data_IF_274521450188
#
_entry.id   IF_274521450188
#
_cell.length_a   1.000
_cell.length_b   1.000
_cell.length_c   1.000
_cell.angle_alpha   90.00
_cell.angle_beta   90.00
_cell.angle_gamma   90.00
#
_symmetry.space_group_name_H-M   'P 1'
#
loop_
_entity.id
_entity.type
_entity.pdbx_description
1 polymer ?
#
# COMPACT_ATOMS: atom_id res chain seq x y z
N UNK A 1 -14.04 -4.06 16.25
CA UNK A 1 -12.52 -5.29 16.43
C UNK A 1 -12.68 -6.94 15.91
N UNK A 2 -13.57 -7.77 16.29
CA UNK A 2 -13.76 -8.67 16.14
C UNK A 2 -14.45 -8.74 14.39
N UNK A 3 -15.21 -7.54 14.11
CA UNK A 3 -15.04 -7.72 12.58
C UNK A 3 -14.15 -7.44 12.03
N UNK A 4 -13.13 -6.89 12.25
CA UNK A 4 -12.34 -6.50 11.12
C UNK A 4 -11.05 -7.72 11.60
N UNK A 5 -11.04 -7.96 12.80
CA UNK A 5 -10.32 -9.90 12.35
C UNK A 5 -10.82 -10.27 11.44
N UNK A 6 -12.09 -11.00 11.65
CA UNK A 6 -12.45 -11.86 10.17
C UNK A 6 -12.69 -11.39 8.98
N UNK A 7 -12.85 -9.96 8.92
CA UNK A 7 -12.76 -9.61 7.72
C UNK A 7 -10.70 -10.07 7.10
N UNK A 8 -10.42 -9.76 8.00
CA UNK A 8 -8.41 -9.66 7.63
C UNK A 8 -8.46 -11.24 7.63
N UNK A 9 -8.94 -12.10 8.05
CA UNK A 9 -9.08 -14.01 8.29
C UNK A 9 -9.40 -14.47 6.73
N UNK A 10 -10.81 -13.53 6.76
CA UNK A 10 -11.29 -13.73 4.85
C UNK A 10 -10.15 -13.25 3.79
N UNK A 11 -9.93 -12.09 3.93
CA UNK A 11 -9.05 -12.00 3.07
C UNK A 11 -7.44 -12.42 3.21
N UNK A 12 -7.06 -13.29 3.79
CA UNK A 12 -5.70 -13.86 4.37
C UNK A 12 -6.39 -15.41 3.86
N UNK A 13 -7.59 -15.84 3.32
CA UNK A 13 -7.78 -16.88 2.76
C UNK A 13 -6.92 -17.39 1.45
N UNK A 14 -6.32 -18.79 1.25
CA UNK A 14 -5.67 -18.47 0.01
C UNK A 14 -6.67 -18.37 -1.25
N UNK A 15 -7.81 -18.37 -1.49
CA UNK A 15 -8.64 -17.80 -2.39
C UNK A 15 -8.70 -16.01 -2.34
N UNK A 16 -8.91 -15.56 -1.40
CA UNK A 16 -9.21 -14.57 -1.37
C UNK A 16 -7.34 -13.61 -2.02
N UNK A 17 -6.07 -14.54 -1.27
CA UNK A 17 -4.75 -13.64 -1.35
C UNK A 17 -4.44 -13.94 -2.95
N UNK A 18 -5.28 -14.99 -4.07
CA UNK A 18 -4.71 -15.30 -5.03
C UNK A 18 -5.55 -13.75 -6.04
N UNK A 19 -6.72 -13.54 -5.39
CA UNK A 19 -7.50 -12.67 -5.94
C UNK A 19 -7.06 -11.26 -6.01
N UNK A 20 -6.45 -10.86 -5.10
CA UNK A 20 -5.68 -10.05 -4.58
C UNK A 20 -4.43 -9.74 -5.52
N UNK A 21 -3.57 -10.57 -5.07
CA UNK A 21 -2.70 -10.41 -6.01
C UNK A 21 -3.10 -10.66 -7.82
N UNK A 22 -3.43 -10.93 -7.95
CA UNK A 22 -4.31 -10.94 -9.31
C UNK A 22 -4.61 -9.81 -9.81
N UNK A 23 -5.69 -9.32 -9.20
CA UNK A 23 -5.98 -7.85 -9.57
C UNK A 23 -5.09 -6.87 -9.95
N UNK A 24 -3.87 -6.91 -8.27
CA UNK A 24 -3.11 -5.88 -8.81
C UNK A 24 -1.61 -5.71 -9.70
N UNK A 25 -1.87 -7.04 -10.04
CA UNK A 25 -0.68 -7.56 -10.76
C UNK A 25 -1.30 -7.14 -12.37
N UNK A 26 -3.10 -7.80 -12.67
CA UNK A 26 -3.12 -7.60 -14.04
C UNK A 26 -4.46 -6.10 -14.04
N UNK A 27 -5.08 -5.41 -13.26
CA UNK A 27 -5.94 -5.23 -13.25
C UNK A 27 -5.99 -3.57 -12.13
N UNK A 28 -4.62 -3.29 -11.89
CA UNK A 28 -4.46 -2.37 -11.45
C UNK A 28 -5.37 -0.99 -11.61
N UNK A 29 -5.46 -0.67 -13.32
CA UNK A 29 -6.18 0.23 -13.70
C UNK A 29 -7.76 0.32 -13.33
N UNK A 30 -8.34 -0.60 -13.00
CA UNK A 30 -9.82 -0.73 -12.92
C UNK A 30 -10.40 -0.40 -11.48
N UNK A 31 -9.45 -0.43 -10.22
CA UNK A 31 -9.53 -0.41 -9.29
C UNK A 31 -10.25 1.02 -8.64
N UNK A 32 -11.34 0.81 -8.13
CA UNK A 32 -12.20 2.43 -7.93
C UNK A 32 -11.66 2.95 -6.73
N UNK A 33 -10.28 3.64 -6.93
CA UNK A 33 -9.87 4.22 -6.02
C UNK A 33 -9.64 5.64 -6.62
N UNK A 34 -9.54 6.56 -5.62
CA UNK A 34 -9.10 7.87 -5.89
C UNK A 34 -7.05 7.70 -5.83
N UNK A 35 -6.85 7.76 -7.11
CA UNK A 35 -5.31 7.78 -7.31
C UNK A 35 -4.86 9.00 -7.15
N UNK A 36 -3.67 8.81 -6.79
CA UNK A 36 -2.59 9.86 -6.54
C UNK A 36 -1.52 9.93 -6.85
N UNK A 37 -0.93 9.18 -7.28
CA UNK A 37 0.37 8.84 -8.09
C UNK A 37 -0.14 7.62 -8.74
N UNK A 38 0.45 7.35 -9.71
CA UNK A 38 0.47 5.94 -10.56
C UNK A 38 1.72 6.28 -11.56
N UNK A 39 2.32 4.60 -11.13
CA UNK A 39 3.60 4.61 -12.48
C UNK A 39 3.69 2.97 -13.05
N UNK A 40 4.16 3.10 -13.64
CA UNK A 40 4.24 1.67 -14.30
C UNK A 40 4.54 0.23 -13.21
N UNK A 41 5.12 0.88 -12.33
CA UNK A 41 4.88 -0.09 -11.39
C UNK A 41 4.74 -0.51 -9.94
N UNK A 42 3.97 1.14 -9.56
CA UNK A 42 3.10 1.10 -8.35
C UNK A 42 1.45 2.08 -8.47
N UNK A 43 0.99 1.75 -7.72
CA UNK A 43 -0.45 2.88 -7.39
C UNK A 43 -0.16 3.31 -5.95
N UNK A 44 -0.80 4.88 -5.98
CA UNK A 44 -0.80 5.41 -4.50
C UNK A 44 -2.14 5.83 -4.68
N UNK A 45 -2.55 5.94 -3.31
CA UNK A 45 -4.18 6.22 -3.12
C UNK A 45 -4.46 6.38 -1.94
N UNK A 46 -5.69 7.52 -1.63
CA UNK A 46 -5.98 7.23 -0.35
C UNK A 46 -6.82 6.02 0.45
N UNK A 47 -6.03 5.53 1.90
CA UNK A 47 -6.60 4.39 2.29
C UNK A 47 -8.38 4.53 2.27
N UNK A 48 -9.32 3.38 2.00
CA UNK A 48 -10.69 3.02 1.51
C UNK A 48 -11.35 3.58 3.07
N UNK A 49 -10.90 3.04 4.31
CA UNK A 49 -10.88 3.16 5.44
C UNK A 49 -9.90 3.52 6.42
N UNK A 50 -9.29 4.96 6.02
CA UNK A 50 -8.30 5.17 7.28
C UNK A 50 -8.33 5.23 8.57
N UNK A 51 -7.21 4.69 9.09
CA UNK A 51 -6.96 4.71 10.96
C UNK A 51 -6.02 5.87 11.42
N UNK A 52 -5.98 6.98 10.18
CA UNK A 52 -5.19 8.19 10.37
C UNK A 52 -5.89 9.54 9.69
N UNK A 53 -5.68 10.39 10.31
CA UNK A 53 -6.20 11.36 9.70
C UNK A 53 -5.89 11.98 8.23
N UNK A 54 -4.50 11.72 7.86
CA UNK A 54 -3.73 11.20 6.31
C UNK A 54 -3.20 9.75 6.33
N UNK A 55 -3.69 8.55 5.38
CA UNK A 55 -3.60 7.67 5.30
C UNK A 55 -3.69 7.20 3.74
N UNK A 56 -2.47 7.15 3.39
CA UNK A 56 -2.22 6.50 1.96
C UNK A 56 -1.35 5.55 1.58
N UNK A 57 -2.38 4.83 0.85
CA UNK A 57 -1.16 3.48 0.79
C UNK A 57 -0.79 3.38 -0.80
N UNK A 58 0.34 3.02 -0.71
CA UNK A 58 1.32 2.89 -1.96
C UNK A 58 1.40 1.01 -2.39
N UNK A 59 1.16 0.57 -3.51
CA UNK A 59 1.18 -0.91 -3.72
C UNK A 59 1.94 -1.23 -4.91
N UNK A 60 2.72 -1.92 -5.01
CA UNK A 60 3.29 -2.65 -6.28
C UNK A 60 1.81 -3.46 -7.25
N UNK A 61 2.17 -2.76 -8.50
CA UNK A 61 1.27 -3.42 -9.67
C UNK A 61 1.75 -5.06 -9.54
N UNK A 62 3.14 -5.35 -9.18
CA UNK A 62 3.30 -6.99 -9.02
C UNK A 62 2.93 -7.57 -8.32
N UNK A 63 2.27 -8.90 -8.12
CA UNK A 63 1.54 -9.42 -7.05
C UNK A 63 3.34 -10.05 -6.04
N UNK A 64 3.60 -9.59 -5.74
CA UNK A 64 4.36 -9.77 -4.02
C UNK A 64 3.57 -10.04 -3.06
N UNK A 65 4.24 -11.03 -1.98
CA UNK A 65 3.15 -11.47 -1.04
C UNK A 65 3.70 -10.48 0.01
N UNK A 66 5.10 -10.25 -0.09
CA UNK A 66 5.79 -9.62 1.70
C UNK A 66 6.78 -9.17 1.11
N UNK A 67 7.61 -8.32 2.35
CA UNK A 67 8.61 -7.86 2.32
C UNK A 67 9.43 -8.92 1.84
N UNK A 68 9.48 -10.25 2.28
CA UNK A 68 10.42 -11.14 2.35
C UNK A 68 10.70 -11.92 1.04
N UNK A 69 9.16 -11.28 0.00
CA UNK A 69 9.23 -11.71 -1.30
C UNK A 69 10.23 -10.51 -2.27
N UNK A 70 10.61 -9.70 -1.77
CA UNK A 70 11.11 -8.30 -2.77
C UNK A 70 12.38 -9.40 -2.76
N UNK A 71 12.72 -8.89 -4.21
CA UNK A 71 14.09 -9.38 -4.87
C UNK A 71 14.70 -8.17 -5.80
N UNK A 72 16.17 -8.48 -6.09
CA UNK A 72 16.84 -7.42 -6.97
C UNK A 72 16.39 -7.20 -8.26
N UNK A 73 15.26 -7.62 -8.77
CA UNK A 73 14.21 -8.13 -10.09
C UNK A 73 13.24 -6.59 -9.30
N UNK A 74 13.06 -6.22 -8.19
CA UNK A 74 11.92 -4.94 -7.82
C UNK A 74 12.55 -3.76 -7.56
N UNK A 75 13.92 -3.58 -7.76
CA UNK A 75 14.19 -2.88 -7.50
C UNK A 75 13.92 -1.40 -7.99
N UNK A 76 13.88 -1.01 -9.25
CA UNK A 76 13.01 -0.37 -9.96
C UNK A 76 11.28 0.39 -9.44
N UNK A 77 10.37 -0.84 -9.09
CA UNK A 77 9.32 -0.40 -7.44
C UNK A 77 10.02 0.00 -6.62
N UNK A 78 10.92 -0.63 -6.14
CA UNK A 78 11.88 0.23 -4.61
C UNK A 78 12.19 2.14 -4.82
N UNK A 79 12.73 1.99 -6.06
CA UNK A 79 13.03 3.60 -6.17
C UNK A 79 11.45 4.35 -6.51
N UNK A 80 10.96 3.70 -7.77
CA UNK A 80 9.07 4.47 -7.71
C UNK A 80 8.77 4.93 -6.13
N UNK A 81 8.62 3.87 -5.02
CA UNK A 81 8.28 4.16 -3.82
C UNK A 81 9.12 5.23 -3.38
N UNK A 82 9.85 5.37 -3.37
CA UNK A 82 10.91 6.32 -2.53
C UNK A 82 10.65 8.06 -3.08
N UNK A 83 10.30 7.59 -4.49
CA UNK A 83 10.17 9.02 -5.34
C UNK A 83 9.22 9.46 -4.81
N UNK A 84 7.79 8.55 -4.98
CA UNK A 84 6.37 8.76 -4.89
C UNK A 84 6.38 8.75 -3.32
N UNK A 85 6.83 8.74 -2.38
CA UNK A 85 6.84 9.26 -1.22
C UNK A 85 7.27 10.68 -1.05
N UNK A 86 8.04 10.89 -1.66
CA UNK A 86 9.32 12.73 -1.58
C UNK A 86 8.16 13.23 -2.22
N UNK A 87 7.17 13.05 -3.52
CA UNK A 87 6.21 13.86 -4.07
C UNK A 87 5.00 13.89 -3.28
N UNK A 88 4.61 12.91 -2.26
CA UNK A 88 3.96 13.04 -1.95
C UNK A 88 3.87 13.99 -0.71
N UNK A 89 4.88 13.93 0.59
CA UNK A 89 5.44 14.79 1.47
C UNK A 89 5.79 15.97 1.06
N UNK A 90 6.00 16.39 -0.01
CA UNK A 90 6.17 17.53 -0.40
C UNK A 90 5.34 18.43 -0.91
N UNK A 91 4.21 17.98 -1.90
CA UNK A 91 2.90 18.00 -2.00
C UNK A 91 2.19 18.62 -0.87
N UNK A 92 2.06 17.68 -0.18
CA UNK A 92 1.47 17.76 1.16
C UNK A 92 2.02 18.50 2.57
N UNK A 93 3.22 18.82 2.11
CA UNK A 93 3.77 19.89 3.30
C UNK A 93 3.72 18.93 4.60
N UNK A 94 4.60 17.31 4.84
CA UNK A 94 4.38 16.93 6.09
C UNK A 94 5.75 16.75 6.57
N UNK A 95 6.49 17.59 5.81
CA UNK A 95 7.90 17.78 6.10
C UNK A 95 7.85 18.07 7.96
N UNK A 96 7.21 19.55 7.61
CA UNK A 96 7.31 19.56 9.14
C UNK A 96 6.29 19.69 9.72
N UNK A 97 5.53 18.60 9.73
CA UNK A 97 4.12 18.08 10.24
C UNK A 97 4.42 16.52 10.34
N UNK A 98 5.46 15.97 10.15
CA UNK A 98 5.72 14.66 10.36
C UNK A 98 4.76 13.48 9.83
N UNK A 99 5.78 12.49 9.51
CA UNK A 99 5.00 11.52 8.24
C UNK A 99 5.39 9.86 9.34
N UNK A 100 5.11 8.92 8.44
CA UNK A 100 5.75 7.43 8.75
C UNK A 100 5.12 6.77 7.89
N UNK A 101 6.54 6.16 7.36
CA UNK A 101 6.67 5.09 6.44
C UNK A 101 6.32 3.75 6.93
N UNK A 102 5.28 3.03 6.70
CA UNK A 102 4.98 1.92 7.35
C UNK A 102 4.92 0.72 6.41
N UNK A 103 5.57 -0.65 6.92
CA UNK A 103 5.58 -1.80 5.66
C UNK A 103 5.31 -2.80 6.83
N UNK A 104 4.29 -3.41 6.78
CA UNK A 104 4.39 -4.65 8.01
C UNK A 104 3.93 -5.73 7.34
N UNK A 105 4.73 -7.00 8.44
CA UNK A 105 5.06 -8.46 7.88
C UNK A 105 4.31 -9.24 9.28
N UNK A 106 4.67 -10.21 8.59
CA UNK A 106 4.48 -11.45 9.42
C UNK A 106 3.31 -11.10 10.56
N UNK A 107 2.98 -11.61 11.53
CA UNK A 107 1.51 -11.05 12.30
C UNK A 107 0.65 -9.89 11.93
N UNK A 108 1.46 -8.94 11.76
CA UNK A 108 0.68 -8.01 11.64
C UNK A 108 0.25 -7.25 10.13
N UNK A 109 0.37 -8.30 9.33
CA UNK A 109 0.30 -8.40 7.92
C UNK A 109 -0.88 -8.90 7.80
N UNK A 110 -2.10 -8.04 7.67
CA UNK A 110 -3.31 -8.07 7.70
C UNK A 110 -3.55 -8.43 6.05
N UNK A 111 -3.11 -8.13 4.72
CA UNK A 111 -3.25 -8.70 3.28
C UNK A 111 -1.89 -9.73 3.02
N UNK A 112 -2.18 -10.20 2.35
CA UNK A 112 -0.88 -11.33 1.89
C UNK A 112 -0.45 -10.44 0.47
N UNK A 113 -0.49 -9.24 0.19
CA UNK A 113 -0.04 -8.49 -0.58
C UNK A 113 0.90 -7.15 -0.48
N UNK A 114 2.38 -6.95 -0.83
CA UNK A 114 2.96 -6.02 -0.29
C UNK A 114 2.59 -4.45 -0.51
N UNK A 115 2.29 -3.62 0.56
CA UNK A 115 1.28 -2.75 0.52
C UNK A 115 2.55 -1.63 1.97
N UNK A 116 2.76 -0.53 1.25
CA UNK A 116 3.11 0.40 2.33
C UNK A 116 1.97 1.47 2.70
N UNK A 117 2.43 1.95 4.07
CA UNK A 117 1.51 3.12 4.14
C UNK A 117 1.89 4.45 4.93
N UNK A 118 1.93 5.12 4.10
CA UNK A 118 2.09 6.65 4.20
C UNK A 118 1.54 7.55 4.69
N UNK A 119 1.55 7.50 6.63
CA UNK A 119 0.51 8.14 7.62
C UNK A 119 1.13 9.62 8.07
N UNK A 120 0.16 10.34 8.63
CA UNK A 120 0.41 11.13 9.36
C UNK A 120 -0.99 11.93 10.88
N UNK A 121 -0.35 12.58 11.51
CA UNK A 121 -1.66 12.57 12.38
C UNK A 121 -2.05 13.96 11.95
N UNK A 122 -1.77 14.43 10.86
CA UNK A 122 -2.23 15.64 10.02
C UNK A 122 -2.16 15.54 8.92
N UNK A 123 -3.64 15.85 8.94
CA UNK A 123 -4.16 15.90 7.00
C UNK A 123 -3.77 17.20 6.05
N UNK A 124 -2.19 16.48 6.05
CA UNK A 124 -1.88 17.86 5.07
C UNK A 124 -2.40 19.43 4.70
#
# INVERSE_FOLDING_TARGET
>A
VRIQRLLFKVARSPIATFFIGWVFAHMSFAIPVNRLRETERLLAFYHPQPSYPLHILIVPKKAIPSVMHVTGADAGFMVDLMQTVQSLVSELQLEARGYRLIVNGGEYQDVPQLHFHLISEHDG
#
